data_IF_036578958107
#
_entry.id   IF_036578958107
#
_cell.length_a   1.000
_cell.length_b   1.000
_cell.length_c   1.000
_cell.angle_alpha   90.00
_cell.angle_beta   90.00
_cell.angle_gamma   90.00
#
_symmetry.space_group_name_H-M   'P 1'
#
loop_
_entity.id
_entity.type
_entity.pdbx_description
1 polymer ?
#
# COMPACT_ATOMS: atom_id res chain seq x y z
N UNK A 1 12.00 38.67 -19.01
CA UNK A 1 13.08 37.67 -18.08
C UNK A 1 13.61 36.95 -18.98
N UNK A 2 14.79 36.77 -19.58
CA UNK A 2 15.37 36.07 -20.66
C UNK A 2 15.84 35.01 -20.21
N UNK A 3 15.65 33.71 -20.56
CA UNK A 3 16.45 32.61 -20.61
C UNK A 3 17.94 32.47 -21.72
N UNK A 4 18.99 32.69 -21.14
CA UNK A 4 20.33 32.63 -21.71
C UNK A 4 20.88 31.80 -21.32
N UNK A 5 21.46 30.93 -22.89
CA UNK A 5 22.50 29.77 -22.64
C UNK A 5 23.33 29.39 -21.30
N UNK A 6 23.73 30.63 -20.60
CA UNK A 6 24.14 30.16 -19.59
C UNK A 6 23.89 29.91 -18.17
N UNK A 7 22.61 30.29 -18.29
CA UNK A 7 21.66 30.29 -17.16
C UNK A 7 20.88 29.15 -17.43
N UNK A 8 20.67 28.07 -18.49
CA UNK A 8 20.49 27.01 -18.50
C UNK A 8 21.56 25.95 -18.63
N UNK A 9 22.47 26.09 -18.89
CA UNK A 9 24.03 25.39 -18.16
C UNK A 9 23.95 25.15 -16.14
N UNK A 10 23.81 26.21 -16.49
CA UNK A 10 23.81 26.65 -14.91
C UNK A 10 22.50 25.99 -14.02
N UNK A 11 21.61 26.11 -14.51
CA UNK A 11 20.65 25.15 -14.51
C UNK A 11 20.54 23.38 -14.29
N UNK A 12 21.23 23.24 -15.74
CA UNK A 12 21.87 21.68 -15.67
C UNK A 12 22.42 21.73 -14.68
N UNK A 13 23.83 22.30 -14.60
CA UNK A 13 24.92 21.71 -13.22
C UNK A 13 24.09 21.81 -11.71
N UNK A 14 23.30 23.03 -11.72
CA UNK A 14 22.83 22.27 -10.47
C UNK A 14 21.62 21.31 -9.99
N UNK A 15 21.06 21.19 -11.51
CA UNK A 15 20.05 20.12 -11.78
C UNK A 15 20.51 18.51 -11.14
N UNK A 16 21.78 18.69 -11.92
CA UNK A 16 22.45 17.40 -11.71
C UNK A 16 23.47 17.01 -10.24
N UNK A 17 23.48 18.33 -9.16
CA UNK A 17 23.78 18.39 -8.43
C UNK A 17 22.85 17.98 -7.21
N UNK A 18 21.61 17.84 -7.87
CA UNK A 18 20.44 17.36 -7.11
C UNK A 18 19.77 18.66 -6.16
N UNK A 19 20.21 20.41 -6.27
CA UNK A 19 19.63 21.39 -5.72
C UNK A 19 18.18 21.61 -6.31
N UNK A 20 17.43 21.75 -5.01
CA UNK A 20 16.37 22.14 -5.33
C UNK A 20 16.13 23.07 -6.46
N UNK A 21 14.54 23.38 -7.08
CA UNK A 21 14.36 23.89 -7.70
C UNK A 21 14.18 25.66 -7.09
N UNK A 22 13.86 25.51 -5.86
CA UNK A 22 14.19 26.80 -5.11
C UNK A 22 15.26 27.24 -4.56
N UNK A 23 16.28 26.39 -4.48
CA UNK A 23 17.76 26.66 -4.14
C UNK A 23 18.20 27.48 -5.49
N UNK A 24 17.70 26.95 -7.00
CA UNK A 24 18.32 27.01 -8.47
C UNK A 24 17.76 28.38 -8.05
N UNK A 25 16.55 28.44 -8.19
CA UNK A 25 16.04 30.06 -7.64
C UNK A 25 16.30 31.01 -7.69
N UNK A 26 17.17 30.61 -6.20
CA UNK A 26 17.94 31.67 -5.34
C UNK A 26 19.07 32.29 -6.03
N UNK A 27 19.75 31.38 -6.67
CA UNK A 27 21.20 31.37 -7.56
C UNK A 27 20.91 32.16 -8.42
N UNK A 28 19.88 31.97 -9.20
CA UNK A 28 19.74 32.41 -10.31
C UNK A 28 19.00 33.99 -10.52
N UNK A 29 18.48 34.39 -9.17
CA UNK A 29 17.31 34.99 -8.84
C UNK A 29 16.19 35.54 -9.41
N UNK A 30 15.53 34.10 -10.02
CA UNK A 30 14.55 34.05 -10.71
C UNK A 30 13.26 33.16 -9.92
N UNK A 31 11.86 33.14 -10.72
CA UNK A 31 11.04 32.47 -9.63
C UNK A 31 11.32 30.80 -9.69
N UNK A 32 10.77 30.10 -8.40
CA UNK A 32 10.79 29.05 -8.70
C UNK A 32 10.35 28.23 -9.81
N UNK A 33 9.12 28.36 -9.76
CA UNK A 33 7.77 28.04 -11.09
C UNK A 33 8.55 28.57 -12.16
N UNK A 34 9.43 29.12 -12.64
CA UNK A 34 10.20 30.00 -13.82
C UNK A 34 11.24 28.50 -14.06
N UNK A 35 11.69 28.10 -12.99
CA UNK A 35 13.02 27.14 -12.88
C UNK A 35 12.27 25.72 -13.44
N UNK A 36 11.06 24.98 -12.69
CA UNK A 36 10.48 24.45 -13.04
C UNK A 36 9.69 23.88 -14.39
N UNK A 37 9.33 25.24 -15.02
CA UNK A 37 8.95 25.15 -15.88
C UNK A 37 9.95 25.32 -17.42
N UNK A 38 10.91 25.80 -17.09
CA UNK A 38 12.18 25.42 -17.87
C UNK A 38 13.00 24.33 -17.97
N UNK A 39 12.87 23.90 -16.89
CA UNK A 39 13.64 22.40 -16.49
C UNK A 39 12.86 21.49 -17.66
N UNK A 40 11.47 21.11 -17.26
CA UNK A 40 10.61 20.76 -18.07
C UNK A 40 10.25 20.80 -19.62
N UNK A 41 11.05 21.87 -20.05
CA UNK A 41 11.51 22.21 -21.94
C UNK A 41 12.78 21.74 -22.07
N UNK A 42 13.50 21.92 -21.15
CA UNK A 42 14.88 20.92 -21.55
C UNK A 42 14.63 19.99 -21.55
N UNK A 43 13.75 19.12 -21.28
CA UNK A 43 13.79 17.66 -20.41
C UNK A 43 14.64 16.72 -19.75
N UNK A 44 15.44 17.73 -18.66
CA UNK A 44 15.94 16.88 -17.62
C UNK A 44 15.23 16.60 -16.50
N UNK A 45 15.55 15.52 -16.20
CA UNK A 45 15.08 14.19 -15.64
C UNK A 45 14.19 14.64 -14.39
N UNK A 46 13.04 14.28 -14.63
CA UNK A 46 12.44 14.44 -13.39
C UNK A 46 12.49 13.98 -12.32
N UNK A 47 12.71 14.82 -11.53
CA UNK A 47 13.56 15.02 -9.67
C UNK A 47 12.26 14.15 -8.87
N UNK A 48 12.61 12.67 -8.27
CA UNK A 48 11.91 11.59 -7.53
C UNK A 48 11.38 13.08 -6.67
N UNK A 49 9.87 12.97 -6.32
CA UNK A 49 9.39 14.00 -5.15
C UNK A 49 9.35 13.08 -4.08
N UNK A 50 9.90 14.53 -3.29
CA UNK A 50 10.15 14.36 -2.03
C UNK A 50 9.32 13.51 -0.26
N UNK A 51 8.18 13.70 -1.41
CA UNK A 51 6.68 13.49 -0.66
C UNK A 51 6.73 11.70 -0.87
N UNK A 52 7.73 11.05 -0.17
CA UNK A 52 6.78 9.74 0.23
C UNK A 52 5.42 9.41 0.41
N UNK A 53 4.63 9.11 -0.77
CA UNK A 53 3.62 8.71 -0.89
C UNK A 53 3.50 7.37 0.52
N UNK A 54 2.51 7.92 1.24
CA UNK A 54 2.30 7.21 2.29
C UNK A 54 1.69 5.95 1.89
N UNK A 55 1.91 4.69 2.33
CA UNK A 55 1.58 3.45 0.96
C UNK A 55 0.02 2.89 1.93
N UNK A 56 -0.88 3.10 0.88
CA UNK A 56 -2.39 2.74 1.56
C UNK A 56 -2.72 2.32 3.12
N UNK A 57 -3.17 2.87 3.93
CA UNK A 57 -3.49 2.04 5.62
C UNK A 57 -4.24 3.60 6.18
N UNK A 58 -4.72 2.86 7.51
CA UNK A 58 -5.45 4.22 8.80
C UNK A 58 -4.02 3.71 9.56
N UNK A 59 -3.86 4.77 10.12
CA UNK A 59 -3.56 4.75 11.38
C UNK A 59 -4.34 4.37 12.61
N UNK A 60 -4.12 4.07 13.92
CA UNK A 60 -5.10 3.99 15.34
C UNK A 60 -5.74 5.39 15.40
N UNK A 61 -5.25 6.54 14.95
CA UNK A 61 -5.88 7.42 14.75
C UNK A 61 -7.00 7.66 13.83
N UNK A 62 -6.54 7.15 12.75
CA UNK A 62 -7.59 7.46 11.47
C UNK A 62 -8.36 6.46 11.04
N UNK A 63 -8.83 5.56 11.98
CA UNK A 63 -10.02 4.38 12.46
C UNK A 63 -11.13 4.73 12.55
N UNK A 64 -11.85 4.34 11.73
CA UNK A 64 -13.78 4.71 12.45
C UNK A 64 -14.38 3.29 11.86
N UNK A 65 -15.23 3.19 12.41
CA UNK A 65 -16.32 2.28 13.23
C UNK A 65 -16.16 1.25 11.66
N UNK A 66 -16.85 2.07 10.54
CA UNK A 66 -16.94 1.74 9.34
C UNK A 66 -15.72 1.69 8.49
N UNK A 67 -14.62 1.25 8.82
CA UNK A 67 -13.28 0.84 8.47
C UNK A 67 -12.84 -0.31 9.01
N UNK A 68 -11.78 -0.90 8.24
CA UNK A 68 -11.50 -2.58 8.58
C UNK A 68 -10.18 -2.08 8.96
N UNK A 69 -10.32 -3.08 10.43
CA UNK A 69 -9.58 -3.12 11.39
C UNK A 69 -8.01 -3.86 11.37
N UNK A 70 -8.26 -4.26 10.37
CA UNK A 70 -7.07 -5.69 9.79
C UNK A 70 -5.75 -4.78 10.13
N UNK A 71 -5.15 -5.31 11.12
CA UNK A 71 -3.30 -5.05 11.45
C UNK A 71 -2.59 -5.49 10.33
N UNK A 72 -1.63 -4.76 9.56
CA UNK A 72 -0.44 -4.50 8.75
C UNK A 72 0.69 -4.17 8.86
N UNK A 73 1.85 -5.11 9.24
CA UNK A 73 2.74 -4.94 10.18
C UNK A 73 3.07 -5.13 11.60
N UNK A 74 4.07 -5.18 12.13
CA UNK A 74 3.77 -5.51 13.81
C UNK A 74 4.08 -4.28 14.42
N UNK A 75 3.03 -4.05 15.61
CA UNK A 75 2.90 -3.07 16.36
C UNK A 75 4.04 -2.60 16.81
N UNK A 76 5.45 -3.63 16.59
CA UNK A 76 6.82 -2.31 17.42
C UNK A 76 6.96 -1.01 15.89
N UNK A 77 6.52 -1.82 14.80
CA UNK A 77 6.89 -1.13 13.51
C UNK A 77 7.10 0.27 13.48
N UNK A 78 7.65 1.25 12.68
CA UNK A 78 6.73 2.59 12.34
C UNK A 78 6.06 2.55 11.21
N UNK A 79 6.12 1.30 10.66
CA UNK A 79 5.15 0.82 9.09
C UNK A 79 3.83 0.29 9.82
N UNK A 80 3.62 0.06 11.02
CA UNK A 80 2.27 -0.57 11.58
C UNK A 80 1.11 0.24 11.08
N UNK A 81 0.29 0.13 10.32
CA UNK A 81 -1.26 0.38 10.04
C UNK A 81 -2.25 -0.86 9.87
N UNK A 82 -3.23 -0.16 9.97
CA UNK A 82 -4.52 -0.88 9.72
C UNK A 82 -5.14 -0.49 7.96
N UNK A 83 -5.70 -1.77 7.32
CA UNK A 83 -6.61 -2.23 6.64
C UNK A 83 -7.31 -0.14 5.77
N UNK A 84 -7.91 -0.34 6.47
CA UNK A 84 -8.44 1.13 6.56
C UNK A 84 -9.75 1.23 5.11
N UNK A 85 -9.67 -0.05 4.04
CA UNK A 85 -10.79 -0.23 3.76
C UNK A 85 -11.95 -0.48 4.07
N UNK A 86 -13.27 -0.25 3.22
CA UNK A 86 -14.78 -0.28 3.91
C UNK A 86 -15.21 -1.50 4.32
N UNK A 87 -15.72 -1.61 5.44
CA UNK A 87 -16.10 -2.64 6.69
C UNK A 87 -17.02 -3.19 5.64
N UNK A 88 -16.67 -4.50 5.76
CA UNK A 88 -18.33 -5.25 5.21
C UNK A 88 -19.27 -5.39 6.31
N UNK A 89 -20.74 -5.41 5.80
CA UNK A 89 -21.61 -5.19 6.40
C UNK A 89 -21.95 -5.77 7.37
N UNK A 90 -21.68 -5.18 8.59
CA UNK A 90 -21.66 -5.99 9.85
C UNK A 90 -20.44 -6.62 10.76
N UNK A 91 -19.52 -6.69 9.59
CA UNK A 91 -18.15 -7.27 10.11
C UNK A 91 -17.22 -6.06 10.45
N UNK A 92 -15.69 -6.30 11.14
CA UNK A 92 -15.08 -5.39 11.21
C UNK A 92 -14.27 -4.85 10.59
N UNK A 93 -14.48 -6.14 9.27
CA UNK A 93 -13.36 -6.13 8.56
C UNK A 93 -13.95 -6.14 7.20
N UNK A 94 -12.92 -6.02 6.33
CA UNK A 94 -13.48 -5.64 4.78
C UNK A 94 -13.51 -7.12 4.15
N UNK A 95 -14.37 -6.89 2.77
CA UNK A 95 -14.39 -8.72 2.88
C UNK A 95 -12.93 -9.74 2.47
N UNK A 96 -12.05 -9.19 1.80
CA UNK A 96 -10.03 -9.70 1.81
C UNK A 96 -10.31 -10.24 3.12
N UNK A 97 -10.33 -9.56 4.28
CA UNK A 97 -9.55 -9.64 5.18
C UNK A 97 -10.58 -10.54 6.85
N UNK A 98 -12.26 -10.51 5.80
CA UNK A 98 -12.98 -11.37 6.61
C UNK A 98 -12.76 -12.96 6.02
N UNK A 99 -12.61 -12.74 5.08
CA UNK A 99 -12.29 -14.28 4.54
C UNK A 99 -10.99 -14.76 5.44
N UNK A 100 -9.59 -13.84 5.73
CA UNK A 100 -8.75 -14.09 6.54
C UNK A 100 -9.32 -14.35 8.03
N UNK A 101 -9.86 -13.95 8.52
CA UNK A 101 -9.76 -13.48 10.00
C UNK A 101 -10.95 -15.01 10.38
N UNK A 102 -12.46 -15.01 9.36
CA UNK A 102 -13.20 -16.01 9.40
C UNK A 102 -12.62 -17.12 8.81
N UNK A 103 -12.23 -17.99 8.86
CA UNK A 103 -11.66 -19.85 8.55
C UNK A 103 -12.63 -20.37 8.85
N UNK A 104 -13.52 -21.25 7.57
CA UNK A 104 -14.67 -21.63 7.92
C UNK A 104 -13.46 -23.18 8.53
N UNK A 105 -14.48 -23.85 9.45
CA UNK A 105 -13.44 -24.65 9.91
C UNK A 105 -13.67 -26.54 8.92
N UNK A 106 -13.06 -26.32 7.58
CA UNK A 106 -12.75 -27.42 6.66
C UNK A 106 -11.55 -28.33 7.00
N UNK A 107 -12.05 -28.82 8.15
CA UNK A 107 -10.94 -30.33 8.47
C UNK A 107 -11.19 -31.14 9.83
N UNK A 108 -11.88 -30.55 10.86
CA UNK A 108 -11.57 -31.23 12.02
C UNK A 108 -13.24 -32.80 12.47
N UNK A 109 -13.43 -32.69 10.90
CA UNK A 109 -14.46 -34.18 11.03
C UNK A 109 -14.11 -34.60 9.47
N UNK A 110 -12.70 -35.18 9.66
CA UNK A 110 -12.50 -36.31 9.05
C UNK A 110 -11.40 -37.20 10.11
N UNK A 111 -11.93 -37.58 10.84
CA UNK A 111 -10.87 -38.96 11.96
C UNK A 111 -11.79 -39.79 12.82
N UNK A 112 -12.83 -39.95 12.44
CA UNK A 112 -13.80 -41.06 13.02
C UNK A 112 -14.70 -41.99 11.91
N UNK A 113 -13.66 -42.56 10.71
CA UNK A 113 -14.74 -43.44 10.09
C UNK A 113 -13.58 -44.64 10.19
N UNK A 114 -13.21 -44.99 10.73
CA UNK A 114 -11.80 -46.24 10.58
C UNK A 114 -11.84 -47.06 11.68
N UNK A 115 -13.19 -47.04 12.48
CA UNK A 115 -13.51 -48.22 13.19
C UNK A 115 -14.95 -48.84 13.41
N UNK A 116 -15.79 -49.04 12.25
CA UNK A 116 -16.94 -49.36 12.14
C UNK A 116 -16.66 -50.55 10.71
N UNK A 117 -15.46 -50.63 9.88
CA UNK A 117 -15.64 -51.57 9.09
C UNK A 117 -15.52 -52.97 8.81
N UNK A 118 -15.81 -53.51 10.21
CA UNK A 118 -15.55 -55.00 11.03
C UNK A 118 -16.54 -55.60 11.84
N UNK A 119 -17.88 -55.48 11.29
CA UNK A 119 -18.74 -56.75 11.54
C UNK A 119 -20.08 -56.69 11.14
N UNK A 120 -20.28 -58.02 10.87
CA UNK A 120 -21.95 -58.32 10.37
C UNK A 120 -22.19 -58.39 8.50
N UNK A 121 -21.25 -58.64 7.94
CA UNK A 121 -21.87 -59.72 6.56
C UNK A 121 -21.79 -61.10 7.49
N UNK A 122 -23.81 -60.64 7.82
CA UNK A 122 -24.14 -62.24 8.28
C UNK A 122 -25.61 -62.46 7.68
N UNK A 123 -26.24 -62.80 6.64
CA UNK A 123 -27.37 -63.53 6.95
C UNK A 123 -28.81 -62.91 6.22
N UNK A 124 -29.32 -63.76 5.40
CA UNK A 124 -30.73 -63.63 4.75
C UNK A 124 -31.90 -63.09 4.32
N UNK A 125 -31.89 -62.87 3.23
CA UNK A 125 -32.63 -63.77 2.29
C UNK A 125 -34.35 -63.52 2.39
N UNK A 126 -35.17 -62.98 1.45
CA UNK A 126 -36.09 -63.38 1.05
C UNK A 126 -37.42 -62.98 1.90
N UNK A 127 -38.71 -62.21 2.02
CA UNK A 127 -39.80 -62.41 1.52
C UNK A 127 -40.43 -60.98 0.98
#
# INVERSE_FOLDING_TARGET
MTWTDERVDVLKQLWDEGKTASQIASVLGITRNAVIGKAHRIGVSRRPSPIKRRKPGATILELTDRMCKWPIGDPRDNDFRFCGKQSANGLPYCQDHCLQAYQQPSSRRRDRSDEVAADAKAGNASR
#
